data_IF_377868521578
#
_entry.id   IF_377868521578
#
_cell.length_a   1.000
_cell.length_b   1.000
_cell.length_c   1.000
_cell.angle_alpha   90.00
_cell.angle_beta   90.00
_cell.angle_gamma   90.00
#
_symmetry.space_group_name_H-M   'P 1'
#
loop_
_entity.id
_entity.type
_entity.pdbx_description
1 polymer ?
#
# COMPACT_ATOMS: atom_id res chain seq x y z
N UNK A 1 17.81 4.11 19.92
CA UNK A 1 16.85 4.46 18.75
C UNK A 1 15.47 4.82 18.49
N UNK A 2 14.66 5.35 18.23
CA UNK A 2 13.62 5.30 18.45
C UNK A 2 12.49 5.16 16.68
N UNK A 3 12.38 4.04 16.73
CA UNK A 3 11.66 3.47 16.06
C UNK A 3 9.88 3.20 15.68
N UNK A 4 9.48 4.37 14.74
CA UNK A 4 8.11 4.22 14.39
C UNK A 4 7.65 3.09 13.82
N UNK A 5 7.08 1.82 15.05
CA UNK A 5 6.69 0.52 15.08
C UNK A 5 5.64 -0.02 13.61
N UNK A 6 4.74 1.33 13.82
CA UNK A 6 3.38 1.27 12.42
C UNK A 6 4.52 1.28 10.91
N UNK A 7 5.17 2.13 11.20
CA UNK A 7 5.89 2.49 9.41
C UNK A 7 7.55 1.48 9.40
N UNK A 8 7.79 0.73 10.32
CA UNK A 8 8.51 -0.28 10.15
C UNK A 8 7.74 -1.23 9.67
N UNK A 9 6.75 -1.78 10.70
CA UNK A 9 6.30 -3.26 10.36
C UNK A 9 5.27 -3.22 8.81
N UNK A 10 5.01 -1.80 8.65
CA UNK A 10 4.27 -1.84 7.26
C UNK A 10 4.94 -2.52 5.93
N UNK A 11 6.33 -2.50 5.87
CA UNK A 11 7.14 -2.72 4.54
C UNK A 11 7.70 -4.66 4.97
N UNK A 12 7.61 -4.93 6.52
CA UNK A 12 7.44 -5.97 6.62
C UNK A 12 6.40 -7.29 6.63
N UNK A 13 5.20 -6.51 6.69
CA UNK A 13 3.97 -6.99 6.72
C UNK A 13 3.61 -7.51 5.26
N UNK A 14 2.88 -8.95 5.24
CA UNK A 14 2.49 -9.50 3.91
C UNK A 14 1.30 -8.74 2.96
N UNK A 15 0.85 -8.82 1.99
CA UNK A 15 -0.35 -8.13 1.42
C UNK A 15 -1.85 -8.83 2.11
N UNK A 16 -1.55 -9.64 2.48
CA UNK A 16 -2.84 -10.28 2.90
C UNK A 16 -3.18 -9.71 4.43
N UNK A 17 -1.94 -9.56 5.42
CA UNK A 17 -1.95 -9.23 6.62
C UNK A 17 -2.07 -7.42 6.57
N UNK A 18 -1.87 -6.93 5.35
CA UNK A 18 -1.78 -5.45 5.22
C UNK A 18 -4.08 -4.83 4.98
N UNK A 19 -3.96 -5.95 4.50
CA UNK A 19 -5.32 -5.54 3.89
C UNK A 19 -6.43 -6.13 5.03
N UNK A 20 -5.94 -7.19 5.98
CA UNK A 20 -6.90 -7.28 7.17
C UNK A 20 -6.81 -6.25 8.13
N UNK A 21 -5.44 -5.87 8.43
CA UNK A 21 -5.52 -4.25 9.06
C UNK A 21 -6.60 -3.44 8.44
N UNK A 22 -6.28 -3.34 7.37
CA UNK A 22 -7.17 -2.07 6.80
C UNK A 22 -8.59 -2.18 6.83
N UNK A 23 -8.76 -3.75 6.98
CA UNK A 23 -10.27 -4.03 7.41
C UNK A 23 -10.34 -4.02 8.86
N UNK A 24 -9.90 -4.15 9.61
CA UNK A 24 -9.86 -4.23 11.22
C UNK A 24 -10.11 -2.50 11.50
N UNK A 25 -9.20 -1.98 10.94
CA UNK A 25 -9.27 -0.41 11.00
C UNK A 25 -10.69 0.30 10.28
N UNK A 26 -10.75 -0.38 9.42
CA UNK A 26 -12.22 0.48 8.83
C UNK A 26 -13.31 0.29 9.78
N UNK A 27 -13.08 -1.08 10.48
CA UNK A 27 -14.51 -1.22 11.35
C UNK A 27 -14.30 -0.77 12.46
N UNK A 28 -13.13 -0.19 13.28
CA UNK A 28 -12.79 0.45 14.36
C UNK A 28 -13.12 2.18 13.80
N UNK A 29 -13.31 2.49 12.71
CA UNK A 29 -13.43 3.80 12.32
C UNK A 29 -14.91 4.03 12.04
N UNK A 30 -15.57 3.15 11.88
CA UNK A 30 -17.08 3.17 12.08
C UNK A 30 -17.46 3.38 13.62
N UNK A 31 -17.07 2.52 14.45
CA UNK A 31 -17.32 2.42 15.81
C UNK A 31 -16.96 3.35 16.40
N UNK A 32 -15.56 4.07 16.00
CA UNK A 32 -15.67 5.12 17.16
C UNK A 32 -16.05 6.38 16.94
N UNK A 33 -16.94 6.97 17.74
CA UNK A 33 -17.57 8.31 18.03
C UNK A 33 -16.90 9.57 17.92
N UNK A 34 -15.61 9.39 18.80
CA UNK A 34 -14.45 10.60 18.83
C UNK A 34 -13.55 10.73 17.64
N UNK A 35 -14.30 11.86 16.96
CA UNK A 35 -13.68 12.72 15.76
C UNK A 35 -11.74 12.29 15.84
N UNK A 36 -11.14 12.96 16.97
CA UNK A 36 -9.85 12.68 16.63
C UNK A 36 -9.39 11.44 16.68
N UNK A 37 -9.96 10.69 17.28
CA UNK A 37 -9.85 9.24 17.18
C UNK A 37 -10.14 8.23 15.88
N UNK A 38 -10.88 8.95 15.05
CA UNK A 38 -10.91 8.54 13.78
C UNK A 38 -10.66 9.27 12.74
N UNK A 39 -10.40 10.57 12.66
CA UNK A 39 -8.49 10.72 11.86
C UNK A 39 -7.72 9.84 11.98
N UNK A 40 -7.51 9.93 13.62
CA UNK A 40 -5.85 8.69 13.75
C UNK A 40 -6.42 7.31 13.00
N UNK A 41 -7.21 6.86 13.21
CA UNK A 41 -7.48 5.53 12.27
C UNK A 41 -7.63 5.99 10.83
N UNK A 42 -8.02 6.90 10.36
CA UNK A 42 -8.09 6.87 9.06
C UNK A 42 -6.67 7.36 8.40
N UNK A 43 -5.67 7.94 9.03
CA UNK A 43 -4.48 8.49 8.71
C UNK A 43 -3.97 6.93 8.80
N UNK A 44 -3.61 5.76 9.50
CA UNK A 44 -3.50 4.75 9.45
C UNK A 44 -3.84 3.24 8.45
N UNK A 45 -5.34 3.73 7.87
CA UNK A 45 -6.03 3.38 7.14
C UNK A 45 -5.18 3.66 5.46
N UNK A 46 -4.87 5.00 5.59
CA UNK A 46 -4.55 5.37 4.40
C UNK A 46 -3.10 4.92 4.37
N UNK A 47 -2.17 4.81 5.50
CA UNK A 47 -0.95 4.12 5.69
C UNK A 47 -0.35 2.89 5.11
N UNK A 48 -1.44 1.85 5.25
CA UNK A 48 -1.39 0.84 4.86
C UNK A 48 -1.69 0.75 3.54
N UNK A 49 -3.24 1.31 2.74
CA UNK A 49 -3.31 1.56 1.71
C UNK A 49 -2.22 2.27 0.87
N UNK A 50 -1.40 3.04 0.89
CA UNK A 50 -0.60 3.66 0.44
C UNK A 50 0.98 2.26 0.21
N UNK A 51 1.07 1.81 1.02
CA UNK A 51 2.06 0.48 0.76
C UNK A 51 1.73 -0.46 0.21
N UNK A 52 0.03 -0.76 0.15
CA UNK A 52 -0.49 -2.02 -0.47
C UNK A 52 0.36 -0.82 -2.36
N UNK A 53 -0.62 0.01 -2.57
CA UNK A 53 -0.13 0.40 -3.70
C UNK A 53 1.45 0.47 -4.27
N UNK A 54 2.00 1.09 -3.36
CA UNK A 54 3.41 1.12 -3.47
C UNK A 54 4.00 -0.33 -4.29
N UNK A 55 3.17 -1.19 -3.55
CA UNK A 55 4.21 -2.55 -3.67
C UNK A 55 3.57 -2.83 -5.10
N UNK A 56 2.20 -3.07 -5.60
CA UNK A 56 1.57 -2.85 -6.58
C UNK A 56 2.24 -2.60 -7.89
N UNK A 57 2.57 -1.26 -7.44
CA UNK A 57 3.32 -0.29 -8.50
C UNK A 57 4.18 -0.79 -9.02
N UNK A 58 5.29 -0.92 -7.69
CA UNK A 58 6.80 -1.92 -8.14
C UNK A 58 6.50 -3.02 -9.28
N UNK A 59 5.30 -3.86 -8.77
CA UNK A 59 5.48 -5.40 -9.35
C UNK A 59 4.85 -4.76 -10.93
N UNK A 60 4.48 -4.09 -11.37
CA UNK A 60 3.41 -3.30 -12.29
C UNK A 60 4.80 -2.44 -13.20
N UNK A 61 5.67 -1.81 -12.50
CA UNK A 61 6.49 -1.41 -13.46
C UNK A 61 7.63 -2.59 -13.86
N UNK A 62 7.77 -3.52 -13.15
CA UNK A 62 8.66 -4.51 -13.24
C UNK A 62 8.37 -5.62 -14.47
N UNK A 63 7.21 -5.69 -14.25
CA UNK A 63 6.24 -6.22 -15.69
C UNK A 63 6.24 -5.71 -16.58
N UNK A 64 6.14 -4.21 -16.61
CA UNK A 64 6.22 -3.21 -17.66
C UNK A 64 7.68 -2.55 -18.50
N UNK A 65 8.19 -3.02 -17.53
CA UNK A 65 10.08 -2.96 -18.44
C UNK A 65 10.15 -3.98 -18.51
N UNK A 66 9.98 -5.20 -18.29
CA UNK A 66 10.08 -6.47 -19.39
C UNK A 66 9.50 -5.58 -20.37
N UNK A 67 8.33 -5.89 -20.48
CA UNK A 67 6.87 -5.44 -21.56
C UNK A 67 7.49 -4.42 -22.64
N UNK A 68 7.79 -3.15 -21.96
CA UNK A 68 8.26 -2.38 -22.74
C UNK A 68 9.79 -2.33 -23.67
N UNK A 69 10.21 -3.46 -23.07
CA UNK A 69 11.72 -3.80 -24.24
C UNK A 69 11.05 -4.31 -25.42
N UNK A 70 10.06 -5.88 -25.58
CA UNK A 70 9.29 -6.23 -26.13
C UNK A 70 8.63 -5.05 -27.43
N UNK A 71 7.93 -4.44 -26.65
CA UNK A 71 6.97 -2.87 -27.44
C UNK A 71 7.86 -1.93 -27.84
N UNK A 72 9.09 -1.70 -26.95
CA UNK A 72 10.30 -0.59 -28.02
C UNK A 72 10.52 -1.03 -29.10
N UNK A 73 10.98 -2.61 -29.05
CA UNK A 73 11.58 -3.40 -30.28
C UNK A 73 10.65 -3.44 -31.12
N UNK A 74 9.38 -3.83 -30.94
CA UNK A 74 8.50 -3.46 -32.37
C UNK A 74 7.45 -2.41 -32.96
N UNK A 75 7.86 -1.38 -31.75
CA UNK A 75 7.85 -0.03 -32.01
C UNK A 75 9.01 0.41 -33.08
N UNK A 76 10.38 0.39 -32.80
CA UNK A 76 11.17 0.41 -33.57
C UNK A 76 11.62 -0.27 -35.26
N UNK A 77 11.16 -1.17 -34.97
CA UNK A 77 10.91 -1.76 -36.17
C UNK A 77 10.05 -1.42 -36.79
N UNK A 78 8.68 -0.84 -36.55
CA UNK A 78 7.78 -0.67 -37.67
C UNK A 78 8.25 1.24 -37.75
#
# INVERSE_FOLDING_TARGET
MVINPLVDNLSELKDSELESKIQDLSKKYWMVNNPNIRNQIGLFIDMHREELKARQARLWEQQNQKRNKDLDNLIQVS
#
